data_IF_713406216887
#
_entry.id   IF_713406216887
#
_cell.length_a   1.000
_cell.length_b   1.000
_cell.length_c   1.000
_cell.angle_alpha   90.00
_cell.angle_beta   90.00
_cell.angle_gamma   90.00
#
_symmetry.space_group_name_H-M   'P 1'
#
loop_
_entity.id
_entity.type
_entity.pdbx_description
1 polymer ?
#
# COMPACT_ATOMS: atom_id res chain seq x y z
N UNK A 1 5.06 -29.29 89.05
CA UNK A 1 6.63 -29.33 88.49
C UNK A 1 7.02 -28.03 87.23
N UNK A 2 7.48 -27.56 87.17
CA UNK A 2 8.20 -26.95 85.91
C UNK A 2 7.29 -26.90 84.44
N UNK A 3 6.62 -26.13 84.43
CA UNK A 3 7.42 -24.86 82.72
C UNK A 3 7.68 -25.34 81.53
N UNK A 4 6.55 -25.35 80.89
CA UNK A 4 7.00 -24.09 79.83
C UNK A 4 5.96 -23.79 78.65
N UNK A 5 5.56 -22.51 78.06
CA UNK A 5 4.81 -21.75 77.24
C UNK A 5 5.03 -22.11 75.83
N UNK A 6 4.52 -22.15 75.26
CA UNK A 6 4.00 -20.66 74.30
C UNK A 6 3.25 -20.92 73.28
N UNK A 7 2.04 -20.19 72.86
CA UNK A 7 1.61 -20.14 71.64
C UNK A 7 0.59 -20.68 71.09
N UNK A 8 -1.03 -20.52 71.80
CA UNK A 8 -1.87 -19.74 70.41
C UNK A 8 -2.28 -20.03 68.96
N UNK A 9 -3.71 -19.69 69.38
CA UNK A 9 -4.43 -20.66 67.88
C UNK A 9 -5.08 -19.34 67.01
N UNK A 10 -5.16 -19.64 65.80
CA UNK A 10 -6.28 -18.63 65.59
C UNK A 10 -6.28 -19.54 63.86
N UNK A 11 -7.80 -20.32 64.27
CA UNK A 11 -8.75 -20.11 63.39
C UNK A 11 -8.98 -20.26 61.78
N UNK A 12 -10.23 -20.97 61.60
CA UNK A 12 -10.48 -21.64 60.42
C UNK A 12 -11.37 -20.55 59.73
N UNK A 13 -11.10 -20.30 58.22
CA UNK A 13 -11.36 -19.88 57.08
C UNK A 13 -11.42 -20.72 55.71
N UNK A 14 -12.87 -20.52 55.45
CA UNK A 14 -13.09 -21.28 54.32
C UNK A 14 -12.67 -20.57 53.12
N UNK A 15 -12.34 -21.70 52.00
CA UNK A 15 -12.03 -21.68 51.15
C UNK A 15 -13.01 -20.96 49.83
N UNK A 16 -12.83 -19.81 49.79
CA UNK A 16 -13.70 -18.69 48.82
C UNK A 16 -12.84 -19.36 46.93
N UNK A 17 -13.37 -20.08 46.58
CA UNK A 17 -13.07 -20.06 44.74
C UNK A 17 -13.30 -18.78 44.07
N UNK A 18 -12.43 -18.11 44.44
CA UNK A 18 -12.50 -16.93 42.79
C UNK A 18 -12.18 -17.85 41.83
N UNK A 19 -13.18 -17.51 40.97
CA UNK A 19 -13.01 -17.67 39.44
C UNK A 19 -12.90 -16.52 38.71
N UNK A 20 -11.87 -16.03 38.81
CA UNK A 20 -11.43 -15.19 37.68
C UNK A 20 -11.17 -15.63 36.53
N UNK A 21 -12.43 -15.28 35.69
CA UNK A 21 -13.09 -14.93 34.45
C UNK A 21 -11.65 -13.90 33.62
N UNK A 22 -10.68 -14.58 32.86
CA UNK A 22 -10.18 -14.31 32.17
C UNK A 22 -11.07 -14.35 30.82
N UNK A 23 -11.31 -12.86 31.02
CA UNK A 23 -12.08 -12.36 29.34
C UNK A 23 -11.12 -12.25 28.06
N UNK A 24 -10.73 -12.38 27.51
CA UNK A 24 -9.79 -12.00 26.36
C UNK A 24 -9.95 -10.80 25.99
N UNK A 25 -8.86 -9.81 26.59
CA UNK A 25 -9.04 -8.31 26.01
C UNK A 25 -9.08 -8.65 24.30
N UNK A 26 -10.06 -8.31 23.86
CA UNK A 26 -9.96 -8.36 22.21
C UNK A 26 -10.17 -6.96 22.22
N UNK A 27 -8.43 -6.38 21.76
CA UNK A 27 -8.17 -5.24 21.49
C UNK A 27 -8.93 -4.81 20.38
N UNK A 28 -9.91 -3.70 20.70
CA UNK A 28 -10.46 -2.85 19.63
C UNK A 28 -9.87 -1.83 19.60
N UNK A 29 -8.56 -2.06 18.24
CA UNK A 29 -8.36 -1.19 18.03
C UNK A 29 -9.03 -0.08 17.33
N UNK A 30 -9.47 1.25 18.08
CA UNK A 30 -10.11 2.34 17.59
C UNK A 30 -9.81 3.10 16.24
N UNK A 31 -10.31 2.79 15.15
CA UNK A 31 -9.73 3.45 13.99
C UNK A 31 -9.29 4.73 14.42
N UNK A 32 -8.53 5.14 13.02
CA UNK A 32 -7.12 6.03 13.46
C UNK A 32 -7.49 8.14 13.87
N UNK A 33 -8.88 7.99 14.40
CA UNK A 33 -9.55 9.47 14.72
C UNK A 33 -8.51 10.15 15.70
N UNK A 34 -7.72 9.54 16.50
CA UNK A 34 -6.86 10.11 17.77
C UNK A 34 -5.05 10.84 17.66
N UNK A 35 -5.15 10.01 16.49
CA UNK A 35 -3.37 10.64 16.42
C UNK A 35 -3.15 12.11 16.11
N UNK A 36 -3.78 13.05 15.69
CA UNK A 36 -3.35 14.14 14.91
C UNK A 36 -4.36 15.29 15.90
N UNK A 37 -4.10 16.40 16.45
CA UNK A 37 -4.91 17.47 17.14
C UNK A 37 -6.13 17.74 15.53
N UNK A 38 -7.17 18.58 16.44
CA UNK A 38 -8.30 18.97 15.09
C UNK A 38 -6.98 19.70 14.59
N UNK A 39 -7.12 20.07 13.19
CA UNK A 39 -6.34 20.78 12.17
C UNK A 39 -7.76 21.50 11.07
N UNK A 40 -7.04 22.68 10.48
CA UNK A 40 -8.13 23.36 9.56
C UNK A 40 -7.17 23.54 8.40
N UNK A 41 -6.86 22.96 7.59
CA UNK A 41 -6.22 23.15 6.23
C UNK A 41 -6.49 24.66 5.86
N UNK A 42 -5.38 25.25 4.95
CA UNK A 42 -5.47 26.71 3.69
C UNK A 42 -6.41 25.74 2.81
N UNK A 43 -7.15 26.86 2.03
CA UNK A 43 -8.17 26.37 1.20
C UNK A 43 -7.88 27.32 -0.27
N UNK A 44 -8.19 26.32 -1.27
CA UNK A 44 -8.34 26.64 -2.33
C UNK A 44 -8.98 27.54 -2.96
N UNK A 45 -9.50 28.59 -3.58
CA UNK A 45 -10.70 29.20 -4.05
C UNK A 45 -12.09 28.85 -4.73
N UNK A 46 -12.55 27.59 -4.59
CA UNK A 46 -13.67 26.56 -4.48
C UNK A 46 -13.75 26.22 -2.65
N UNK A 47 -12.86 27.21 -2.04
CA UNK A 47 -13.52 26.44 -0.50
C UNK A 47 -12.70 25.30 0.01
N UNK A 48 -12.21 24.48 -0.84
CA UNK A 48 -12.17 22.68 -0.27
C UNK A 48 -10.33 23.42 -0.16
N UNK A 49 -10.07 21.92 0.62
CA UNK A 49 -8.38 22.15 1.04
C UNK A 49 -7.45 22.35 0.19
N UNK A 50 -6.50 22.68 0.05
CA UNK A 50 -5.51 23.34 -0.51
C UNK A 50 -4.38 21.52 -0.10
N UNK A 51 -4.39 20.56 -1.34
CA UNK A 51 -3.91 19.31 -1.17
C UNK A 51 -2.45 19.51 -2.16
N UNK A 52 -2.11 20.86 -2.68
CA UNK A 52 -1.24 20.47 -3.21
C UNK A 52 0.55 20.73 -2.64
N UNK A 53 1.37 19.90 -3.29
CA UNK A 53 2.87 19.76 -2.76
C UNK A 53 3.53 18.19 -2.91
N UNK A 54 4.71 18.03 -2.47
CA UNK A 54 4.70 16.60 -3.41
C UNK A 54 5.01 15.96 -1.58
N UNK A 55 4.34 14.77 -1.84
CA UNK A 55 3.88 13.55 -0.84
C UNK A 55 4.66 12.64 -0.88
N UNK A 56 5.03 12.03 -0.08
CA UNK A 56 5.64 10.50 0.04
C UNK A 56 4.92 9.76 0.94
N UNK A 57 4.51 8.62 0.91
CA UNK A 57 4.46 7.41 2.20
C UNK A 57 6.00 6.71 2.66
N UNK A 58 5.95 6.94 3.94
CA UNK A 58 6.85 6.26 4.50
C UNK A 58 6.88 4.89 5.06
N UNK A 59 6.38 3.89 4.81
CA UNK A 59 5.68 2.67 5.11
C UNK A 59 6.73 2.01 3.95
N UNK A 60 6.86 0.48 4.22
CA UNK A 60 7.51 -0.62 3.28
C UNK A 60 6.33 -1.34 2.85
N UNK A 61 4.91 -0.87 2.46
CA UNK A 61 4.01 -1.21 1.94
C UNK A 61 4.14 -1.72 0.30
N UNK A 62 4.74 -1.48 -0.36
CA UNK A 62 5.63 -2.04 -1.62
C UNK A 62 6.30 -3.19 -1.71
N UNK A 63 6.68 -3.68 -0.68
CA UNK A 63 7.24 -4.92 -0.08
C UNK A 63 6.26 -5.80 0.49
N UNK A 64 5.65 -5.26 1.18
CA UNK A 64 4.53 -6.22 1.67
C UNK A 64 3.10 -5.42 2.47
N UNK A 65 2.14 -5.40 2.36
CA UNK A 65 0.99 -4.68 2.53
C UNK A 65 0.71 -5.36 4.66
N UNK A 66 0.91 -6.01 4.46
CA UNK A 66 1.32 -6.65 6.39
C UNK A 66 2.44 -6.31 7.06
N UNK A 67 2.32 -6.72 8.24
CA UNK A 67 3.89 -7.20 8.72
C UNK A 67 4.25 -8.33 8.37
N UNK A 68 5.96 -7.74 8.18
CA UNK A 68 6.97 -8.89 7.68
C UNK A 68 8.19 -8.39 8.24
N UNK A 69 9.07 -9.55 8.17
CA UNK A 69 10.47 -9.38 8.78
C UNK A 69 11.36 -8.66 7.47
N UNK A 70 12.21 -8.35 7.61
CA UNK A 70 13.84 -8.03 6.77
C UNK A 70 14.08 -9.35 6.17
N UNK A 71 14.07 -8.92 4.92
CA UNK A 71 14.66 -10.71 3.82
C UNK A 71 15.24 -10.28 2.92
N UNK A 72 16.08 -11.52 2.27
CA UNK A 72 17.59 -10.98 1.05
C UNK A 72 15.95 -10.77 -0.03
N UNK A 73 16.76 -10.16 -0.96
CA UNK A 73 16.21 -10.25 -2.46
C UNK A 73 16.41 -11.03 -3.24
N UNK A 74 15.89 -10.82 -4.18
CA UNK A 74 16.27 -12.56 -4.99
C UNK A 74 17.61 -13.18 -5.49
N UNK A 75 18.96 -12.04 -5.42
CA UNK A 75 19.77 -12.65 -5.40
C UNK A 75 21.21 -11.98 -4.68
N UNK A 76 20.71 -12.73 -3.53
CA UNK A 76 21.87 -11.98 -1.94
C UNK A 76 23.09 -12.31 -2.41
N UNK A 77 23.32 -13.28 -3.58
CA UNK A 77 24.93 -13.99 -3.88
C UNK A 77 25.48 -13.04 -4.36
N UNK A 78 24.83 -11.83 -5.50
CA UNK A 78 25.15 -10.92 -6.10
C UNK A 78 24.96 -9.14 -5.90
N UNK A 79 23.89 -9.03 -5.02
CA UNK A 79 23.31 -8.01 -4.41
C UNK A 79 24.00 -7.87 -2.70
N UNK A 80 24.02 -8.84 -1.94
CA UNK A 80 24.08 -9.11 -0.96
C UNK A 80 22.69 -7.73 -0.16
N UNK A 81 23.45 -7.30 1.25
CA UNK A 81 22.58 -6.59 1.72
C UNK A 81 21.93 -5.68 0.46
N UNK A 82 22.36 -4.77 -0.24
CA UNK A 82 21.87 -3.84 -0.90
C UNK A 82 20.38 -4.22 -2.01
N UNK A 83 20.28 -5.78 -2.55
CA UNK A 83 19.20 -6.04 -2.78
C UNK A 83 18.23 -6.45 -1.50
N UNK A 84 18.83 -6.12 -0.19
CA UNK A 84 17.94 -7.33 0.70
C UNK A 84 16.24 -5.76 0.90
N UNK A 85 14.67 -6.53 1.70
CA UNK A 85 14.20 -5.95 1.84
C UNK A 85 14.16 -5.90 2.91
N UNK A 86 13.19 -4.15 3.88
CA UNK A 86 13.69 -4.01 4.77
C UNK A 86 12.05 -4.61 5.74
N UNK A 87 12.31 -4.91 7.11
CA UNK A 87 11.25 -4.88 7.95
C UNK A 87 9.93 -4.17 7.75
N UNK A 88 8.67 -4.64 7.73
CA UNK A 88 7.39 -3.86 8.06
C UNK A 88 6.33 -3.87 8.67
N UNK A 89 5.62 -3.14 9.78
CA UNK A 89 4.82 -3.33 9.74
C UNK A 89 3.45 -2.80 9.16
N UNK A 90 2.53 -3.72 9.54
CA UNK A 90 1.47 -3.64 8.26
C UNK A 90 0.50 -2.21 8.00
N UNK A 91 0.24 -1.93 7.14
CA UNK A 91 -0.64 -0.86 6.96
C UNK A 91 -2.32 -1.13 6.48
N UNK A 92 -2.64 -2.38 6.77
CA UNK A 92 -4.06 -3.41 6.09
C UNK A 92 -4.91 -2.90 7.84
N UNK A 93 -5.85 -2.37 8.11
CA UNK A 93 -6.59 -2.41 9.10
C UNK A 93 -6.82 -3.83 9.58
N UNK A 94 -6.78 -3.88 10.61
CA UNK A 94 -6.58 -5.29 11.53
C UNK A 94 -5.86 -6.35 11.06
N UNK A 95 -4.21 -6.24 10.37
CA UNK A 95 -3.36 -6.88 9.94
C UNK A 95 -3.67 -8.00 8.95
N UNK A 96 -4.86 -8.46 8.65
CA UNK A 96 -4.91 -9.21 7.96
C UNK A 96 -6.15 -9.20 6.51
N UNK A 97 -5.49 -9.46 5.03
CA UNK A 97 -6.01 -9.30 3.86
C UNK A 97 -6.77 -10.61 4.02
N UNK A 98 -8.56 -10.55 3.65
CA UNK A 98 -9.55 -11.32 3.40
C UNK A 98 -9.29 -12.29 2.47
N UNK A 99 -8.28 -12.77 1.64
CA UNK A 99 -8.62 -13.70 0.43
C UNK A 99 -9.06 -14.73 0.69
N UNK A 100 -9.73 -15.46 -0.56
CA UNK A 100 -10.51 -16.53 -0.65
C UNK A 100 -9.53 -17.61 -0.83
N UNK A 101 -9.88 -18.18 -0.18
CA UNK A 101 -8.77 -20.27 -0.42
C UNK A 101 -7.92 -20.13 -1.33
N UNK A 102 -8.33 -20.23 -2.65
CA UNK A 102 -7.86 -20.03 -4.26
C UNK A 102 -6.65 -18.65 -4.73
N UNK A 103 -7.15 -17.91 -3.64
CA UNK A 103 -6.32 -16.47 -4.54
C UNK A 103 -5.12 -16.48 -3.43
N UNK A 104 -5.09 -16.76 -2.10
CA UNK A 104 -4.45 -17.44 -1.20
C UNK A 104 -3.11 -17.89 -1.74
N UNK A 105 -3.79 -18.83 -2.34
CA UNK A 105 -2.70 -20.33 -3.21
C UNK A 105 -2.13 -19.18 -4.79
N UNK A 106 -2.73 -18.53 -5.06
CA UNK A 106 -2.44 -17.65 -6.26
C UNK A 106 -1.01 -16.30 -5.52
N UNK A 107 -1.29 -15.95 -4.46
CA UNK A 107 -0.67 -14.80 -3.81
C UNK A 107 0.88 -15.83 -3.40
N UNK A 108 0.89 -17.00 -3.23
CA UNK A 108 1.92 -17.49 -2.36
C UNK A 108 2.99 -17.55 -4.15
N UNK A 109 2.39 -17.83 -5.47
CA UNK A 109 2.97 -18.35 -6.53
C UNK A 109 3.24 -17.12 -7.07
N UNK A 110 2.22 -15.81 -7.18
CA UNK A 110 2.96 -14.76 -7.20
C UNK A 110 4.40 -14.12 -6.44
N UNK A 111 4.63 -14.50 -5.49
CA UNK A 111 5.47 -14.27 -4.47
C UNK A 111 7.03 -15.06 -5.23
N UNK A 112 6.61 -16.63 -5.52
CA UNK A 112 7.62 -17.22 -5.82
C UNK A 112 8.33 -17.07 -7.38
N UNK A 113 7.20 -16.79 -8.10
CA UNK A 113 7.72 -15.77 -9.59
C UNK A 113 7.95 -14.28 -9.59
N UNK A 114 7.78 -13.53 -8.62
CA UNK A 114 7.42 -12.01 -8.79
C UNK A 114 9.17 -11.59 -9.48
N UNK A 115 10.07 -12.09 -9.35
CA UNK A 115 11.18 -11.63 -9.98
C UNK A 115 11.43 -12.29 -11.69
N UNK A 116 10.54 -12.83 -12.13
CA UNK A 116 10.37 -13.51 -13.48
C UNK A 116 10.09 -12.17 -14.44
N UNK A 117 10.76 -12.00 -15.92
CA UNK A 117 10.60 -11.70 -16.78
C UNK A 117 10.77 -12.55 -18.13
N UNK A 118 9.88 -12.93 -18.36
CA UNK A 118 10.10 -13.89 -19.54
C UNK A 118 9.13 -13.24 -20.56
N UNK A 119 10.12 -12.59 -21.84
CA UNK A 119 8.57 -11.85 -22.95
C UNK A 119 8.50 -12.72 -24.40
N UNK A 120 9.22 -14.10 -24.15
CA UNK A 120 9.40 -14.89 -24.94
C UNK A 120 7.98 -15.53 -25.40
N UNK A 121 6.81 -15.72 -24.92
CA UNK A 121 6.04 -16.22 -24.23
C UNK A 121 4.80 -15.17 -25.31
N UNK A 122 4.30 -15.55 -26.06
CA UNK A 122 3.20 -14.61 -27.01
C UNK A 122 2.14 -14.49 -26.24
N UNK A 123 1.16 -13.38 -26.11
CA UNK A 123 -0.30 -13.29 -25.53
C UNK A 123 0.00 -13.11 -23.96
N UNK A 124 0.87 -13.62 -23.22
CA UNK A 124 0.89 -14.35 -21.87
C UNK A 124 2.03 -13.58 -20.80
N UNK A 125 2.93 -12.62 -21.90
CA UNK A 125 4.10 -12.25 -21.03
C UNK A 125 3.67 -11.02 -19.51
N UNK A 126 2.61 -10.81 -19.73
CA UNK A 126 2.62 -9.60 -18.82
C UNK A 126 1.92 -10.53 -17.41
N UNK A 127 1.62 -12.54 -17.71
CA UNK A 127 1.04 -12.68 -16.58
C UNK A 127 1.78 -13.25 -15.22
N UNK A 128 3.31 -13.46 -15.75
CA UNK A 128 4.58 -14.10 -14.64
C UNK A 128 5.40 -13.10 -14.42
N UNK A 129 5.71 -12.87 -13.14
CA UNK A 129 6.53 -11.98 -12.19
C UNK A 129 5.73 -10.76 -11.53
N UNK A 130 5.94 -9.76 -10.91
CA UNK A 130 5.48 -8.48 -10.75
C UNK A 130 5.74 -7.65 -11.88
N UNK A 131 5.19 -7.11 -12.22
CA UNK A 131 4.78 -5.71 -13.13
C UNK A 131 5.74 -4.44 -13.30
N UNK A 132 5.59 -4.79 -11.73
CA UNK A 132 6.63 -3.20 -11.13
C UNK A 132 8.55 -3.70 -11.64
N UNK A 133 8.36 -5.30 -11.50
CA UNK A 133 10.20 -5.59 -11.77
C UNK A 133 10.62 -5.26 -13.47
N UNK A 134 9.47 -5.17 -14.23
CA UNK A 134 9.39 -4.77 -16.03
C UNK A 134 9.45 -3.10 -15.86
N UNK A 135 9.03 -2.53 -14.91
CA UNK A 135 8.44 -1.67 -14.89
C UNK A 135 7.59 -0.93 -15.84
N UNK A 136 6.46 -1.41 -15.42
CA UNK A 136 4.78 -1.23 -15.94
C UNK A 136 4.48 -0.33 -14.83
N UNK A 137 2.98 0.32 -15.38
CA UNK A 137 2.88 1.30 -14.31
C UNK A 137 1.91 0.40 -13.13
N UNK A 138 2.38 1.03 -11.76
CA UNK A 138 1.71 -0.25 -10.74
C UNK A 138 0.40 -0.38 -10.51
N UNK A 139 -0.52 0.55 -10.75
CA UNK A 139 -1.64 0.92 -10.08
C UNK A 139 -2.11 1.28 -9.15
N UNK A 140 -3.34 1.30 -8.17
CA UNK A 140 -3.87 2.12 -7.93
C UNK A 140 -4.36 1.15 -6.36
N UNK A 141 -3.90 1.24 -4.92
CA UNK A 141 -3.08 1.90 -4.85
C UNK A 141 -2.07 2.06 -4.58
N UNK A 142 -1.16 1.29 -5.09
CA UNK A 142 0.43 0.93 -5.08
C UNK A 142 1.19 1.89 -5.27
N UNK A 143 0.64 2.62 -6.38
CA UNK A 143 1.45 4.33 -6.89
C UNK A 143 1.62 4.88 -5.61
N UNK A 144 0.50 4.93 -5.12
CA UNK A 144 0.64 5.89 -3.43
C UNK A 144 1.51 5.64 -2.57
N UNK A 145 1.86 4.69 -2.23
CA UNK A 145 2.98 3.73 -1.66
C UNK A 145 4.06 3.00 -1.79
N UNK A 146 4.35 3.83 -3.10
CA UNK A 146 5.85 3.73 -3.53
C UNK A 146 7.16 4.15 -3.08
N UNK A 147 8.58 3.67 -2.89
CA UNK A 147 8.93 4.21 -2.14
C UNK A 147 9.53 5.55 -2.96
N UNK A 148 8.72 6.64 -3.73
CA UNK A 148 8.76 7.13 -4.57
C UNK A 148 8.10 8.51 -4.43
N UNK A 149 8.53 9.67 -4.19
CA UNK A 149 7.09 10.73 -4.25
C UNK A 149 6.36 10.94 -5.33
N UNK A 150 5.17 11.27 -4.84
CA UNK A 150 4.02 12.05 -5.98
C UNK A 150 4.06 13.73 -5.83
N UNK A 151 3.34 14.19 -6.71
CA UNK A 151 3.00 15.58 -6.58
C UNK A 151 1.25 15.58 -6.87
N UNK A 152 0.59 16.21 -5.94
CA UNK A 152 -0.95 16.60 -6.16
C UNK A 152 -0.63 18.25 -6.54
N UNK A 153 -0.77 18.03 -7.51
CA UNK A 153 -1.43 19.41 -8.98
C UNK A 153 -2.49 19.74 -8.80
N UNK A 154 -3.22 20.90 -7.86
CA UNK A 154 -4.78 21.18 -7.80
C UNK A 154 -4.83 22.54 -8.22
N UNK A 155 -5.39 22.72 -9.22
CA UNK A 155 -6.20 23.96 -9.46
C UNK A 155 -7.68 24.42 -9.39
N UNK A 156 -8.00 25.92 -9.78
CA UNK A 156 -9.96 25.12 -9.56
C UNK A 156 -10.69 24.84 -10.76
N UNK A 157 -10.05 23.89 -11.51
CA UNK A 157 -10.70 22.97 -12.28
C UNK A 157 -11.54 21.99 -12.08
N UNK A 158 -12.09 21.32 -12.80
CA UNK A 158 -12.89 19.98 -12.51
C UNK A 158 -12.18 18.54 -12.15
N UNK A 159 -10.45 19.36 -12.14
CA UNK A 159 -9.64 18.11 -12.38
C UNK A 159 -8.13 18.07 -11.57
N UNK A 160 -8.36 17.44 -10.87
CA UNK A 160 -6.76 17.24 -9.78
C UNK A 160 -5.86 16.20 -10.81
N UNK A 161 -4.29 16.51 -10.86
CA UNK A 161 -3.72 15.95 -11.25
C UNK A 161 -2.67 15.47 -10.03
N UNK A 162 -2.10 14.06 -10.24
CA UNK A 162 -1.29 13.47 -9.74
C UNK A 162 -0.25 12.74 -10.65
N UNK A 163 0.80 13.11 -10.22
CA UNK A 163 2.25 12.62 -11.03
C UNK A 163 3.04 12.33 -9.74
N UNK A 164 3.56 10.56 -10.32
CA UNK A 164 3.92 9.99 -9.54
C UNK A 164 5.65 9.98 -10.41
N UNK A 165 6.70 9.70 -9.59
CA UNK A 165 7.78 9.76 -10.05
C UNK A 165 8.35 8.29 -10.59
N UNK A 166 7.69 7.31 -10.15
CA UNK A 166 8.04 6.08 -10.66
C UNK A 166 7.21 5.89 -11.93
N UNK A 167 8.14 5.43 -13.45
CA UNK A 167 7.67 5.06 -14.63
C UNK A 167 6.96 6.49 -15.21
N UNK A 168 6.80 7.91 -14.47
CA UNK A 168 6.48 9.04 -14.92
C UNK A 168 4.74 9.09 -14.88
N UNK A 169 4.51 7.65 -13.66
CA UNK A 169 3.01 7.36 -14.00
C UNK A 169 2.09 8.51 -13.69
N UNK A 170 1.20 9.15 -14.32
CA UNK A 170 0.02 10.10 -14.05
C UNK A 170 -1.18 9.62 -13.73
N UNK A 171 -1.93 10.39 -13.13
CA UNK A 171 -3.76 9.86 -13.17
C UNK A 171 -4.02 11.53 -13.01
N UNK A 172 -5.56 11.27 -13.17
CA UNK A 172 -6.32 12.84 -13.57
C UNK A 172 -7.45 12.07 -13.12
N UNK A 173 -7.80 12.81 -11.87
CA UNK A 173 -8.87 12.65 -10.84
C UNK A 173 -9.86 13.78 -11.62
N UNK A 174 -10.83 13.27 -12.06
CA UNK A 174 -12.39 13.72 -12.70
C UNK A 174 -13.34 14.26 -11.33
N UNK A 175 -13.19 15.79 -11.30
CA UNK A 175 -14.32 16.21 -9.84
C UNK A 175 -15.60 15.92 -10.42
N UNK A 176 -16.46 14.68 -9.90
CA UNK A 176 -18.04 14.63 -9.79
C UNK A 176 -18.34 14.24 -11.34
N UNK A 177 -17.65 13.30 -11.95
CA UNK A 177 -17.36 12.55 -12.93
C UNK A 177 -18.64 10.83 -12.94
N UNK A 178 -19.58 11.39 -13.81
CA UNK A 178 -20.92 10.12 -13.29
C UNK A 178 -20.25 9.11 -14.60
N UNK A 179 -19.70 9.06 -15.32
CA UNK A 179 -19.64 7.83 -16.70
C UNK A 179 -18.82 6.63 -15.68
N UNK A 180 -18.88 5.80 -16.30
CA UNK A 180 -18.19 4.21 -15.94
C UNK A 180 -16.93 4.11 -16.94
N UNK A 181 -16.22 3.44 -16.16
CA UNK A 181 -14.79 3.68 -16.88
C UNK A 181 -14.59 2.66 -18.12
N UNK A 182 -14.49 3.88 -19.22
CA UNK A 182 -14.35 2.91 -20.94
C UNK A 182 -13.95 2.45 -21.31
N UNK A 183 -12.72 2.26 -20.45
CA UNK A 183 -11.83 0.83 -20.88
C UNK A 183 -10.72 0.52 -19.59
N UNK A 184 -10.19 -0.60 -19.60
CA UNK A 184 -8.93 -0.85 -18.64
C UNK A 184 -7.67 -0.02 -18.75
N UNK A 185 -7.35 0.61 -17.56
CA UNK A 185 -6.21 1.43 -17.85
C UNK A 185 -5.13 0.76 -16.76
N UNK A 186 -4.05 1.13 -16.75
CA UNK A 186 -3.06 0.87 -15.91
C UNK A 186 -3.04 1.48 -14.52
N UNK A 187 -3.60 2.88 -14.67
CA UNK A 187 -3.75 3.77 -13.25
C UNK A 187 -5.33 3.33 -13.10
N UNK A 188 -5.95 2.76 -13.63
CA UNK A 188 -7.64 2.86 -13.26
C UNK A 188 -8.48 4.15 -13.81
N UNK A 189 -9.44 4.51 -13.65
CA UNK A 189 -10.14 5.89 -13.98
C UNK A 189 -10.54 6.17 -12.70
N UNK A 190 -9.93 7.68 -12.37
CA UNK A 190 -10.06 8.06 -11.04
C UNK A 190 -11.02 9.21 -11.27
N UNK A 191 -12.31 8.77 -10.04
CA UNK A 191 -13.50 10.40 -10.01
C UNK A 191 -13.31 10.31 -8.52
N UNK A 192 -13.76 11.75 -8.73
CA UNK A 192 -13.67 12.77 -7.11
C UNK A 192 -14.39 12.88 -6.89
N UNK A 193 -14.66 13.30 -5.49
CA UNK A 193 -15.89 14.05 -5.16
C UNK A 193 -15.19 14.22 -3.79
N UNK A 194 -15.60 15.60 -2.76
CA UNK A 194 -15.33 16.05 -1.44
C UNK A 194 -16.38 16.13 -0.37
N UNK A 195 -15.49 15.22 1.13
CA UNK A 195 -16.09 14.83 2.10
C UNK A 195 -16.25 16.04 3.33
N UNK A 196 -16.60 17.18 3.35
CA UNK A 196 -16.05 17.85 4.27
C UNK A 196 -14.72 18.59 3.27
N UNK A 197 -13.69 18.23 4.18
CA UNK A 197 -12.09 18.06 4.07
C UNK A 197 -11.41 17.30 3.30
N UNK A 198 -11.97 15.96 3.28
CA UNK A 198 -11.45 14.76 2.67
C UNK A 198 -11.94 14.55 1.27
N UNK A 199 -10.50 14.76 0.17
CA UNK A 199 -10.75 14.26 -1.40
C UNK A 199 -11.27 12.63 -1.09
N UNK A 200 -12.52 12.15 -0.92
CA UNK A 200 -12.90 11.03 -1.74
C UNK A 200 -12.82 10.63 -3.22
N UNK A 201 -11.78 9.29 -3.62
CA UNK A 201 -11.52 9.24 -5.23
C UNK A 201 -11.71 7.71 -4.96
N UNK A 202 -12.79 7.21 -5.90
CA UNK A 202 -13.10 6.36 -6.68
C UNK A 202 -12.49 6.12 -7.41
N UNK A 203 -11.97 4.71 -7.76
CA UNK A 203 -10.91 3.90 -8.90
C UNK A 203 -11.52 3.10 -9.49
N UNK A 204 -11.71 2.87 -10.66
CA UNK A 204 -12.81 1.20 -11.46
C UNK A 204 -11.51 1.16 -13.11
N UNK A 205 -12.09 0.36 -13.69
CA UNK A 205 -11.09 -0.05 -14.55
C UNK A 205 -9.44 -0.42 -14.66
N UNK A 206 -9.29 -0.77 -13.60
CA UNK A 206 -7.75 -1.25 -13.59
C UNK A 206 -7.23 -2.51 -14.63
N UNK A 207 -6.26 -2.13 -14.64
CA UNK A 207 -5.61 -3.31 -14.99
C UNK A 207 -5.55 -4.74 -14.17
N UNK A 208 -5.98 -5.98 -14.50
CA UNK A 208 -6.10 -7.14 -13.76
C UNK A 208 -4.55 -7.67 -13.61
N UNK A 209 -3.63 -6.97 -14.05
CA UNK A 209 -2.16 -7.37 -14.16
C UNK A 209 -1.16 -6.87 -12.98
N UNK A 210 -1.65 -5.53 -12.76
CA UNK A 210 -1.34 -4.96 -11.96
C UNK A 210 -1.17 -5.80 -10.72
N UNK A 211 -0.78 -5.18 -9.44
CA UNK A 211 -0.04 -6.53 -8.06
C UNK A 211 0.10 -4.77 -7.29
N UNK A 212 -0.46 -5.47 -5.99
CA UNK A 212 -0.12 -4.03 -4.75
C UNK A 212 0.70 -3.97 -4.02
N UNK A 213 2.18 -5.25 -3.90
CA UNK A 213 3.00 -4.95 -3.65
C UNK A 213 4.69 -6.02 -4.22
N UNK A 214 5.26 -6.36 -3.26
CA UNK A 214 6.39 -7.18 -3.92
C UNK A 214 6.24 -8.43 -2.97
N UNK A 215 5.21 -8.86 -2.34
CA UNK A 215 4.82 -9.84 -1.41
C UNK A 215 3.71 -10.51 -2.92
N UNK A 216 3.39 -10.32 -3.63
CA UNK A 216 2.15 -11.46 -4.76
C UNK A 216 0.88 -10.45 -4.30
N UNK A 217 0.47 -10.06 -3.68
CA UNK A 217 -0.74 -9.51 -3.37
C UNK A 217 -1.54 -8.73 -4.55
N UNK A 218 -2.68 -9.25 -5.49
CA UNK A 218 -2.88 -9.24 -6.48
C UNK A 218 -4.48 -8.75 -6.56
N UNK A 219 -5.16 -8.56 -7.82
CA UNK A 219 -6.75 -8.02 -7.72
C UNK A 219 -6.99 -8.65 -9.00
N UNK A 220 -8.23 -9.09 -9.46
CA UNK A 220 -8.67 -9.25 -10.93
C UNK A 220 -8.96 -7.80 -11.54
N UNK A 221 -9.95 -7.65 -12.64
CA UNK A 221 -10.78 -6.83 -13.29
C UNK A 221 -11.76 -6.20 -12.68
N UNK A 222 -12.00 -6.80 -12.02
CA UNK A 222 -13.39 -6.35 -10.66
C UNK A 222 -12.93 -5.45 -10.04
N UNK A 223 -11.75 -4.97 -9.72
CA UNK A 223 -11.15 -4.24 -8.55
C UNK A 223 -11.75 -2.89 -8.52
N UNK A 224 -12.28 -2.22 -7.09
CA UNK A 224 -12.84 -1.15 -6.87
C UNK A 224 -12.19 -0.74 -5.79
N UNK A 225 -11.11 0.57 -5.92
CA UNK A 225 -10.58 1.19 -4.59
C UNK A 225 -11.18 2.18 -4.58
N UNK A 226 -11.80 2.86 -2.91
CA UNK A 226 -11.90 3.95 -2.72
C UNK A 226 -10.77 4.37 -1.42
N UNK A 227 -10.04 5.74 -2.30
CA UNK A 227 -9.06 6.77 -1.50
C UNK A 227 -9.65 7.41 -1.05
N UNK A 228 -9.44 7.69 0.31
CA UNK A 228 -9.61 8.84 0.70
C UNK A 228 -8.01 10.08 1.37
N UNK A 229 -8.38 11.16 1.13
CA UNK A 229 -7.00 11.88 1.10
C UNK A 229 -7.18 13.02 1.97
N UNK A 230 -7.15 13.03 3.58
CA UNK A 230 -7.58 14.00 4.79
C UNK A 230 -6.58 14.48 4.91
N UNK A 231 -6.13 15.74 5.00
CA UNK A 231 -5.12 16.86 5.56
C UNK A 231 -5.59 17.11 6.89
N UNK A 232 -4.69 16.96 8.19
CA UNK A 232 -4.62 16.31 9.39
C UNK A 232 -3.39 16.87 9.87
N UNK A 233 -2.65 17.46 9.04
CA UNK A 233 -1.55 18.90 9.58
C UNK A 233 -0.83 19.66 8.02
N UNK A 234 -0.26 20.49 8.19
CA UNK A 234 0.49 21.43 7.74
C UNK A 234 1.50 20.61 6.79
N UNK A 235 1.65 19.55 7.26
CA UNK A 235 3.28 18.78 6.96
C UNK A 235 2.25 16.47 6.50
N UNK A 236 1.31 16.88 6.55
CA UNK A 236 0.41 15.05 6.79
C UNK A 236 -0.62 14.83 6.18
N UNK A 237 -1.20 13.97 5.07
CA UNK A 237 -2.14 13.72 4.91
C UNK A 237 -2.53 12.23 5.37
N UNK A 238 -3.78 11.94 5.67
CA UNK A 238 -3.97 10.87 6.28
C UNK A 238 -4.76 9.88 5.35
N UNK A 239 -4.07 9.20 4.51
CA UNK A 239 -4.46 8.41 3.55
C UNK A 239 -5.12 6.81 3.95
N UNK A 240 -6.06 6.65 3.26
CA UNK A 240 -7.24 5.62 3.54
C UNK A 240 -7.27 4.99 2.28
N UNK A 241 -7.46 3.63 2.07
CA UNK A 241 -7.74 2.95 0.97
C UNK A 241 -8.77 1.54 1.01
N UNK A 242 -9.92 1.57 1.06
CA UNK A 242 -10.89 0.61 1.00
C UNK A 242 -10.62 -0.36 -0.30
N UNK A 243 -9.98 -1.52 -0.26
CA UNK A 243 -10.15 -2.26 -1.64
C UNK A 243 -11.32 -2.93 -1.78
N UNK A 244 -12.11 -3.14 -2.92
CA UNK A 244 -12.93 -4.23 -2.99
C UNK A 244 -12.79 -4.91 -4.13
N UNK A 245 -12.69 -6.45 -4.16
CA UNK A 245 -12.86 -7.06 -5.46
C UNK A 245 -13.26 -8.50 -4.76
N UNK A 246 -14.61 -8.92 -5.24
CA UNK A 246 -15.66 -9.92 -5.29
C UNK A 246 -14.61 -11.47 -5.99
N UNK A 247 -14.02 -11.35 -6.90
CA UNK A 247 -13.40 -12.44 -7.20
C UNK A 247 -12.37 -13.39 -6.48
N UNK A 248 -11.43 -11.93 -6.32
CA UNK A 248 -9.91 -12.10 -4.71
C UNK A 248 -10.16 -12.26 -3.37
N UNK A 249 -11.06 -11.52 -2.76
CA UNK A 249 -11.25 -11.18 -1.71
C UNK A 249 -12.80 -11.70 -1.10
N UNK A 250 -12.69 -12.28 0.36
CA UNK A 250 -14.43 -12.72 1.15
C UNK A 250 -15.05 -11.34 1.45
N UNK A 251 -14.31 -9.94 1.54
CA UNK A 251 -15.11 -8.65 2.27
C UNK A 251 -13.98 -7.93 1.85
N UNK A 252 -14.70 -6.36 1.59
CA UNK A 252 -13.70 -5.39 1.37
C UNK A 252 -12.87 -5.29 2.73
N UNK A 253 -11.99 -4.71 2.80
CA UNK A 253 -10.93 -4.38 3.27
C UNK A 253 -9.60 -3.03 3.43
N UNK A 254 -9.27 -2.63 3.85
CA UNK A 254 -8.75 -1.45 4.30
C UNK A 254 -7.01 -1.07 4.44
N UNK A 255 -6.52 -0.15 3.65
CA UNK A 255 -5.21 0.11 4.40
C UNK A 255 -5.47 1.74 4.65
N UNK A 256 -4.35 2.07 5.89
CA UNK A 256 -4.43 3.47 6.28
C UNK A 256 -3.21 3.86 6.48
N UNK A 257 -2.73 4.87 6.23
CA UNK A 257 -1.30 5.66 6.76
C UNK A 257 -1.28 6.72 6.65
N UNK A 258 -0.01 7.62 7.72
CA UNK A 258 0.27 9.25 6.81
C UNK A 258 0.86 9.17 5.55
N UNK A 259 0.70 10.01 4.64
CA UNK A 259 1.75 10.55 3.76
C UNK A 259 2.02 11.63 4.28
N UNK A 260 3.44 11.68 4.19
CA UNK A 260 4.64 13.05 4.39
C UNK A 260 4.79 14.34 3.40
N UNK A 261 4.97 15.48 3.80
CA UNK A 261 4.89 16.38 2.58
C UNK A 261 6.05 16.93 2.76
N UNK A 262 7.14 16.52 1.39
CA UNK A 262 8.46 17.11 1.11
C UNK A 262 8.76 18.29 1.14
N UNK A 263 9.80 18.73 2.07
CA UNK A 263 10.25 20.24 2.88
C UNK A 263 11.41 20.81 2.25
N UNK A 264 12.08 19.65 2.16
CA UNK A 264 13.69 20.26 0.94
C UNK A 264 12.87 21.53 0.60
N UNK A 265 14.17 22.61 0.32
CA UNK A 265 14.32 23.86 -0.59
C UNK A 265 14.06 23.59 -1.66
N UNK A 266 13.49 23.99 -2.39
CA UNK A 266 13.35 23.74 -4.02
C UNK A 266 13.46 22.32 -4.24
N UNK A 267 12.01 21.68 -3.15
CA UNK A 267 11.89 20.43 -3.85
C UNK A 267 11.37 20.17 -5.46
N UNK A 268 11.86 19.03 -5.80
CA UNK A 268 11.10 18.65 -7.15
C UNK A 268 10.48 17.36 -7.26
N UNK A 269 9.77 17.28 -7.91
CA UNK A 269 9.33 15.92 -8.07
C UNK A 269 10.51 15.41 -9.54
N UNK A 270 11.34 13.95 -9.31
CA UNK A 270 12.19 14.02 -10.46
C UNK A 270 11.72 12.62 -11.36
N UNK A 271 12.34 12.35 -12.25
CA UNK A 271 11.62 11.37 -12.75
C UNK A 271 12.87 10.05 -12.84
N UNK A 272 11.43 8.77 -12.84
CA UNK A 272 12.53 7.13 -12.41
C UNK A 272 12.07 7.00 -13.52
N UNK A 273 12.72 7.15 -14.30
CA UNK A 273 12.60 6.32 -15.78
C UNK A 273 13.30 4.80 -15.85
N UNK A 274 12.14 4.09 -15.37
CA UNK A 274 12.94 2.47 -15.05
C UNK A 274 13.02 1.54 -16.84
N UNK A 275 12.46 1.90 -17.29
CA UNK A 275 12.12 1.09 -18.61
C UNK A 275 13.40 0.88 -19.21
N UNK A 276 14.44 1.39 -19.51
CA UNK A 276 16.10 1.28 -19.83
C UNK A 276 16.88 0.70 -18.81
N UNK A 277 16.26 0.14 -17.37
CA UNK A 277 16.73 -0.60 -16.62
C UNK A 277 16.65 -2.53 -16.52
N UNK A 278 14.90 -2.05 -17.05
CA UNK A 278 14.64 -3.59 -17.62
C UNK A 278 14.89 -4.19 -18.47
N UNK A 279 15.79 -3.79 -19.62
CA UNK A 279 15.91 -3.77 -21.02
C UNK A 279 16.56 -5.26 -21.36
N UNK A 280 17.48 -5.60 -20.17
CA UNK A 280 18.98 -6.21 -20.03
C UNK A 280 17.86 -7.45 -20.06
N UNK A 281 17.03 -7.05 -19.34
CA UNK A 281 16.18 -8.49 -18.30
C UNK A 281 15.17 -9.05 -19.52
N UNK A 282 14.38 -7.74 -20.39
CA UNK A 282 12.98 -8.33 -21.14
C UNK A 282 13.74 -8.75 -22.53
N UNK A 283 14.76 -7.68 -23.17
CA UNK A 283 15.16 -8.36 -24.71
C UNK A 283 16.30 -8.46 -24.45
N UNK A 284 17.32 -9.08 -23.23
CA UNK A 284 18.18 -9.27 -23.74
C UNK A 284 18.68 -10.63 -24.80
N UNK A 285 17.49 -11.50 -24.27
CA UNK A 285 17.47 -12.88 -24.91
C UNK A 285 17.51 -12.73 -26.58
N UNK A 286 16.91 -11.50 -26.94
CA UNK A 286 16.31 -11.56 -28.17
C UNK A 286 17.48 -10.46 -29.02
N UNK A 287 18.61 -9.77 -28.15
CA UNK A 287 19.99 -8.98 -28.69
C UNK A 287 20.38 -10.19 -29.23
N UNK A 288 21.44 -9.17 -30.63
CA UNK A 288 21.66 -10.19 -31.99
C UNK A 288 23.31 -10.07 -30.51
N UNK A 289 23.95 -11.04 -30.59
CA UNK A 289 25.30 -11.17 -30.21
C UNK A 289 26.02 -10.90 -31.64
N UNK A 290 26.41 -9.91 -31.24
CA UNK A 290 27.53 -9.36 -32.27
C UNK A 290 28.64 -10.57 -31.99
N UNK A 291 28.91 -11.22 -32.55
CA UNK A 291 30.26 -12.08 -32.09
C UNK A 291 31.21 -11.78 -32.29
N UNK A 292 31.91 -12.13 -31.07
CA UNK A 292 33.30 -11.61 -31.03
C UNK A 292 34.13 -12.37 -31.91
N UNK A 293 34.88 -11.14 -32.37
CA UNK A 293 35.87 -11.43 -33.02
C UNK A 293 36.95 -11.55 -32.22
N UNK A 294 37.37 -12.71 -31.75
CA UNK A 294 39.18 -12.63 -30.99
C UNK A 294 39.90 -13.58 -33.15
#
# INVERSE_FOLDING_TARGET
MRSNYTKVAVAASMLLLLCLALTPAISQQTPANGQFAPYRPPRMADGHPDLNGIWQALVSANWDLQDHDAQPGPHPEVMGAYGGGPAGQSVVEGGEIPYKPAALAKKRQNFENRARADVSVDKKWHELGDPEFKCYMPGVPRATYMPFPFQIVQGSSTYILMAYEFTSSTRIIRMNWKQEAPTPSWMGWSRGHWEGDTLVVEVTGQRAETWFDRAGDYHSDDLRVVERYTPVSPYHLMYEATIEDPQVYTRPWKISFPLYRRMEKNVQLLEYKCVPFTEQILYGPFSKQTGGAR
#
